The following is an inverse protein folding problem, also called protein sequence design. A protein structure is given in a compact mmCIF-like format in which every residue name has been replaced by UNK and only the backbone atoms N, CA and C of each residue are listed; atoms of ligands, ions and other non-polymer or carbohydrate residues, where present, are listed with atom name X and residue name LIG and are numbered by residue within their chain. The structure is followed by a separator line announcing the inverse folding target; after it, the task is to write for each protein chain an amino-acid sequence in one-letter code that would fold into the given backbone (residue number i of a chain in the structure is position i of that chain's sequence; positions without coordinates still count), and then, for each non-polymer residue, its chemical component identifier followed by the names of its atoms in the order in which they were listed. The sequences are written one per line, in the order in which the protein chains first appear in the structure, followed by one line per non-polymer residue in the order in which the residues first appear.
data_IF_609661538952
#
_entry.id   IF_609661538952
#
_cell.length_a   1.000
_cell.length_b   1.000
_cell.length_c   1.000
_cell.angle_alpha   90.00
_cell.angle_beta   90.00
_cell.angle_gamma   90.00
#
_symmetry.space_group_name_H-M   'P 1'
#
loop_
_entity.id
_entity.type
_entity.pdbx_description
1 polymer ?
#
# COMPACT_ATOMS: atom_id res chain seq x y z
N UNK A 1 28.04 19.20 20.56
CA UNK A 1 28.63 20.42 21.07
C UNK A 1 27.46 21.25 20.22
N UNK A 2 27.16 22.74 20.57
CA UNK A 2 26.28 23.36 19.80
C UNK A 2 27.05 24.17 18.74
N UNK A 3 26.82 24.21 17.70
CA UNK A 3 26.91 25.03 16.37
C UNK A 3 26.10 26.00 15.85
N UNK A 4 26.42 26.92 14.89
CA UNK A 4 25.50 27.46 14.43
C UNK A 4 25.20 26.52 13.26
N UNK A 5 23.74 25.63 12.53
CA UNK A 5 23.71 25.27 11.73
C UNK A 5 22.12 25.30 10.95
N UNK A 6 22.10 25.51 9.79
CA UNK A 6 20.77 24.95 9.23
C UNK A 6 19.96 23.88 10.27
N UNK A 7 18.33 24.30 10.28
CA UNK A 7 17.49 23.35 10.88
C UNK A 7 16.47 23.41 10.44
N UNK A 8 15.65 22.75 10.58
CA UNK A 8 14.30 22.55 10.47
C UNK A 8 13.50 23.28 12.15
N UNK A 9 12.88 24.58 11.29
CA UNK A 9 11.65 25.23 12.23
C UNK A 9 10.38 24.97 11.85
N UNK A 10 9.32 24.74 12.98
CA UNK A 10 8.09 24.47 12.67
C UNK A 10 7.30 25.63 13.48
N UNK A 11 6.78 26.47 12.66
CA UNK A 11 5.75 27.54 13.50
C UNK A 11 4.65 27.07 13.69
N UNK A 12 4.40 26.51 15.00
CA UNK A 12 3.47 26.15 15.84
C UNK A 12 1.89 27.20 15.32
N UNK A 13 2.07 27.65 15.52
CA UNK A 13 0.62 28.63 15.28
C UNK A 13 -0.01 28.30 13.73
N UNK A 14 1.09 28.31 12.78
CA UNK A 14 0.46 27.85 10.94
C UNK A 14 0.35 26.51 11.76
N UNK A 15 1.09 25.53 12.17
CA UNK A 15 0.93 24.04 12.22
C UNK A 15 -0.77 23.42 12.87
N UNK A 16 -1.09 22.89 12.25
CA UNK A 16 -2.01 22.17 12.30
C UNK A 16 -2.45 20.71 12.56
N UNK A 17 -1.42 20.06 12.51
CA UNK A 17 -1.18 18.82 13.40
C UNK A 17 -1.31 17.81 11.76
N UNK A 18 -1.42 17.87 10.53
CA UNK A 18 -2.29 16.98 9.66
C UNK A 18 -1.10 15.59 9.58
N UNK A 19 0.30 15.82 10.21
CA UNK A 19 0.77 14.92 10.27
C UNK A 19 1.82 14.42 8.64
N UNK A 20 1.63 15.25 7.56
CA UNK A 20 2.08 15.70 6.75
C UNK A 20 3.87 14.89 6.46
N UNK A 21 4.42 15.94 6.99
CA UNK A 21 5.43 16.09 7.35
C UNK A 21 6.08 14.47 8.09
N UNK A 22 5.75 14.08 8.96
CA UNK A 22 6.36 12.52 9.37
C UNK A 22 6.34 11.36 8.35
N UNK A 23 6.24 11.69 7.27
CA UNK A 23 7.00 10.21 6.49
C UNK A 23 7.63 11.11 5.69
N UNK A 24 7.97 12.41 5.06
CA UNK A 24 9.01 12.97 4.44
C UNK A 24 10.15 13.43 5.36
N UNK A 25 10.46 12.80 6.93
CA UNK A 25 11.30 13.68 7.66
C UNK A 25 12.31 11.76 7.21
N UNK A 26 13.42 11.88 6.89
CA UNK A 26 14.03 10.35 6.62
C UNK A 26 15.09 10.34 7.80
N UNK A 27 14.96 10.91 8.96
CA UNK A 27 15.65 10.84 10.05
C UNK A 27 15.06 10.83 11.06
N UNK A 28 13.51 10.38 11.02
CA UNK A 28 12.60 10.50 12.20
C UNK A 28 12.52 11.36 13.09
N UNK A 29 12.74 12.50 12.26
CA UNK A 29 13.23 13.71 13.74
C UNK A 29 11.75 14.72 14.33
N UNK A 30 10.90 14.75 13.58
CA UNK A 30 9.52 15.18 13.63
C UNK A 30 8.47 14.00 14.51
N UNK A 31 7.99 14.53 15.47
CA UNK A 31 7.08 14.09 15.65
C UNK A 31 5.57 15.01 16.00
N UNK A 32 4.13 14.72 16.29
CA UNK A 32 3.57 15.14 16.64
C UNK A 32 2.71 15.64 18.02
N UNK A 33 3.21 16.22 19.26
CA UNK A 33 3.56 16.62 20.40
C UNK A 33 2.51 17.56 20.66
N UNK A 34 1.02 17.24 21.67
CA UNK A 34 -0.43 18.20 21.97
C UNK A 34 -0.86 18.67 20.59
N UNK A 35 -0.75 17.61 19.13
CA UNK A 35 -1.76 18.19 18.49
C UNK A 35 -0.64 19.21 17.13
N UNK A 36 0.52 18.95 17.19
CA UNK A 36 1.63 19.79 16.69
C UNK A 36 2.40 19.29 15.97
N UNK A 37 3.34 19.64 14.98
CA UNK A 37 4.34 18.93 14.46
C UNK A 37 5.96 19.55 15.70
N UNK A 38 6.80 18.60 15.61
CA UNK A 38 7.69 19.38 16.56
C UNK A 38 8.86 18.30 16.35
N UNK A 39 10.10 19.18 16.43
CA UNK A 39 11.23 18.34 16.47
C UNK A 39 11.32 17.80 17.83
N UNK A 40 11.77 16.40 18.16
CA UNK A 40 12.07 15.32 18.94
C UNK A 40 13.35 15.97 19.70
N UNK A 41 14.35 15.89 18.74
CA UNK A 41 15.61 16.57 19.43
C UNK A 41 16.65 17.66 18.09
N UNK A 42 17.36 18.10 18.65
CA UNK A 42 17.48 19.01 17.38
C UNK A 42 19.01 18.19 16.75
N UNK A 43 19.80 17.29 17.53
CA UNK A 43 20.68 16.13 16.57
C UNK A 43 20.17 15.48 15.53
N UNK A 44 18.76 14.51 15.44
CA UNK A 44 18.42 14.29 14.72
C UNK A 44 18.26 14.48 13.52
N UNK A 45 18.06 16.19 13.55
CA UNK A 45 17.56 16.31 12.19
C UNK A 45 18.64 16.89 11.67
N UNK A 46 19.14 16.46 10.21
CA UNK A 46 20.39 17.13 9.19
C UNK A 46 20.35 18.51 8.66
N UNK A 47 19.41 18.89 9.22
CA UNK A 47 19.24 20.30 7.94
C UNK A 47 18.90 20.12 6.69
N UNK A 48 18.67 18.95 5.99
CA UNK A 48 18.83 18.91 4.64
C UNK A 48 17.20 19.78 4.06
N UNK A 49 16.48 19.80 4.86
CA UNK A 49 15.11 19.70 4.56
C UNK A 49 14.18 19.19 3.60
N UNK A 50 13.97 17.64 3.68
CA UNK A 50 13.73 16.55 2.82
C UNK A 50 12.22 16.93 2.96
N UNK A 51 11.79 17.78 4.58
CA UNK A 51 10.51 17.75 5.11
C UNK A 51 9.83 18.95 4.32
N UNK A 52 10.47 19.95 3.79
CA UNK A 52 9.85 20.99 3.14
C UNK A 52 8.49 20.44 2.01
N UNK A 53 7.91 21.53 1.63
CA UNK A 53 7.11 21.65 0.34
C UNK A 53 6.23 20.27 0.41
N UNK A 54 5.82 19.67 1.89
CA UNK A 54 4.89 18.96 2.08
C UNK A 54 3.89 19.03 3.39
N UNK A 55 4.04 20.46 3.64
CA UNK A 55 3.09 21.07 4.43
C UNK A 55 1.85 21.98 3.81
N UNK A 56 0.66 21.38 4.10
CA UNK A 56 -0.16 22.29 3.08
C UNK A 56 -0.48 23.91 4.06
N UNK A 57 -0.13 24.09 5.33
CA UNK A 57 -0.31 25.33 5.92
C UNK A 57 1.03 26.01 5.81
N UNK A 58 2.13 25.79 5.21
CA UNK A 58 3.56 26.09 5.21
C UNK A 58 4.20 26.62 5.99
N UNK A 59 3.67 25.39 7.23
CA UNK A 59 4.56 26.07 8.79
C UNK A 59 5.66 25.40 9.05
N UNK A 60 6.58 24.86 8.08
CA UNK A 60 7.85 24.32 8.16
C UNK A 60 8.84 25.01 7.12
N UNK A 61 9.64 25.28 7.70
CA UNK A 61 11.10 26.16 7.08
C UNK A 61 12.52 26.13 7.54
N UNK A 62 13.23 26.16 7.03
CA UNK A 62 14.76 26.02 7.50
C UNK A 62 14.95 27.17 7.46
N UNK A 63 15.80 27.32 9.72
CA UNK A 63 16.47 28.34 9.98
C UNK A 63 18.01 28.30 10.01
N UNK A 64 18.70 29.44 10.37
CA UNK A 64 20.09 29.04 10.54
C UNK A 64 19.71 29.52 12.45
N UNK A 65 20.36 28.54 13.34
CA UNK A 65 20.46 28.64 14.89
C UNK A 65 21.55 28.01 15.49
N UNK A 66 21.72 28.34 16.92
CA UNK A 66 22.40 27.27 17.61
C UNK A 66 21.88 26.01 17.65
N UNK A 67 22.52 25.05 17.44
CA UNK A 67 21.94 23.59 17.29
C UNK A 67 23.10 22.60 17.72
N UNK A 68 22.48 21.57 18.58
CA UNK A 68 23.33 20.32 18.61
C UNK A 68 24.14 19.61 17.40
N UNK A 69 24.97 19.41 17.26
CA UNK A 69 25.47 19.11 16.09
C UNK A 69 24.61 17.74 15.47
N UNK A 70 24.20 17.20 14.36
CA UNK A 70 23.39 16.53 13.83
C UNK A 70 24.45 14.86 14.16
N UNK A 71 23.84 13.97 14.71
CA UNK A 71 24.01 12.40 15.17
C UNK A 71 23.45 11.44 14.02
N UNK A 72 24.07 10.93 13.01
CA UNK A 72 23.57 10.07 12.58
C UNK A 72 23.13 8.95 12.73
N UNK A 73 24.60 8.58 14.10
CA UNK A 73 24.11 7.41 14.46
C UNK A 73 22.72 7.38 15.85
N UNK A 74 22.57 8.23 16.10
CA UNK A 74 21.29 8.61 16.46
C UNK A 74 20.01 8.61 15.76
N UNK A 75 19.95 9.19 15.18
CA UNK A 75 19.14 9.61 13.49
C UNK A 75 19.13 7.90 12.97
N UNK A 76 19.50 7.48 12.84
CA UNK A 76 19.54 5.53 12.45
C UNK A 76 18.82 4.75 13.75
N UNK A 77 18.99 4.49 15.01
CA UNK A 77 18.57 4.46 15.78
C UNK A 77 17.24 4.74 15.83
N UNK A 78 16.85 6.04 16.03
CA UNK A 78 15.64 6.48 16.15
C UNK A 78 14.30 6.40 15.04
N UNK A 79 15.32 5.92 13.57
CA UNK A 79 14.62 5.37 12.65
C UNK A 79 13.54 4.06 12.79
N UNK A 80 14.89 3.05 13.52
CA UNK A 80 14.99 1.84 13.77
C UNK A 80 14.07 2.01 14.94
N UNK A 81 14.32 2.27 16.37
CA UNK A 81 13.24 1.90 17.38
C UNK A 81 11.48 2.60 16.77
N UNK A 82 11.69 3.59 15.54
CA UNK A 82 10.26 3.68 15.11
C UNK A 82 9.55 2.85 14.12
N UNK A 83 10.82 1.56 13.56
CA UNK A 83 10.33 0.93 13.12
C UNK A 83 10.10 -0.63 13.61
N UNK A 84 10.48 -0.48 14.33
CA UNK A 84 10.19 -1.74 15.95
C UNK A 84 9.10 -1.47 16.61
N UNK A 85 9.21 -0.47 16.89
CA UNK A 85 7.64 0.29 17.90
C UNK A 85 6.84 0.10 16.96
N UNK A 86 6.59 0.31 16.20
CA UNK A 86 5.34 0.12 14.58
C UNK A 86 4.81 -1.14 14.99
N UNK A 87 3.64 -0.94 15.49
CA UNK A 87 3.23 -2.45 15.60
C UNK A 87 3.16 -3.10 14.13
N UNK A 88 2.77 -3.99 13.87
CA UNK A 88 2.94 -5.11 12.37
C UNK A 88 1.51 -4.49 12.12
N UNK A 89 1.82 -3.36 11.10
CA UNK A 89 1.01 -2.84 10.36
C UNK A 89 -0.43 -2.87 10.66
N UNK A 90 -0.57 -2.51 12.17
CA UNK A 90 -1.83 -2.03 12.53
C UNK A 90 -1.71 -0.19 12.79
N UNK A 91 -1.91 0.46 11.88
CA UNK A 91 -2.12 1.85 11.92
C UNK A 91 -3.89 1.33 12.66
N UNK A 92 -3.78 2.12 13.50
CA UNK A 92 -5.51 2.09 14.26
C UNK A 92 -6.50 2.83 13.55
N UNK A 93 -6.32 2.70 12.20
CA UNK A 93 -7.29 3.09 11.07
C UNK A 93 -7.85 1.48 10.45
N UNK A 94 -9.56 1.85 10.69
CA UNK A 94 -10.29 0.61 10.51
C UNK A 94 -9.87 0.27 9.25
N UNK A 95 -9.67 1.16 7.98
CA UNK A 95 -8.90 0.67 6.63
C UNK A 95 -8.13 -0.38 6.66
N UNK A 96 -7.28 -0.72 7.50
CA UNK A 96 -6.04 -1.17 7.11
C UNK A 96 -5.80 -2.53 8.29
N UNK A 97 -6.99 -2.42 9.46
CA UNK A 97 -7.21 -3.75 9.87
C UNK A 97 -7.27 -5.18 9.18
N UNK A 98 -7.25 -6.15 9.53
CA UNK A 98 -7.03 -7.27 8.78
C UNK A 98 -8.26 -8.18 9.36
N UNK A 99 -9.69 -8.41 8.29
CA UNK A 99 -10.85 -9.21 8.94
C UNK A 99 -11.08 -9.66 7.90
N UNK A 100 -11.68 -11.18 8.11
CA UNK A 100 -12.00 -12.40 7.66
C UNK A 100 -13.90 -12.28 7.69
N UNK A 101 -14.11 -12.63 6.59
CA UNK A 101 -15.54 -12.56 6.60
C UNK A 101 -16.26 -13.98 6.59
N UNK A 102 -17.64 -14.50 6.99
CA UNK A 102 -18.27 -15.44 6.63
C UNK A 102 -18.82 -15.53 5.50
N UNK A 103 -17.91 -16.01 4.20
CA UNK A 103 -18.95 -15.83 2.93
C UNK A 103 -19.49 -17.27 2.93
N UNK A 104 -20.54 -16.95 2.46
CA UNK A 104 -22.19 -17.59 2.39
C UNK A 104 -21.32 -18.23 1.16
N UNK A 105 -21.57 -20.04 1.16
CA UNK A 105 -21.27 -20.48 0.18
C UNK A 105 -21.88 -19.52 -1.65
N UNK A 106 -21.26 -19.96 -2.64
CA UNK A 106 -21.73 -19.31 -3.61
C UNK A 106 -23.17 -19.74 -4.36
N UNK A 107 -23.79 -19.76 -3.92
CA UNK A 107 -25.11 -20.18 -4.25
C UNK A 107 -26.18 -19.23 -5.30
N UNK A 108 -26.14 -19.37 -5.83
CA UNK A 108 -26.50 -19.05 -7.55
C UNK A 108 -27.88 -17.90 -7.16
N UNK A 109 -28.41 -17.80 -5.98
CA UNK A 109 -29.82 -17.55 -5.09
C UNK A 109 -29.40 -16.36 -4.30
N UNK A 110 -28.25 -15.74 -4.47
CA UNK A 110 -27.83 -15.08 -3.53
C UNK A 110 -28.55 -13.57 -4.15
N UNK A 111 -29.73 -12.81 -2.98
CA UNK A 111 -30.35 -12.03 -3.53
C UNK A 111 -29.70 -10.56 -3.75
N UNK A 112 -30.16 -10.11 -4.99
CA UNK A 112 -29.81 -8.38 -5.00
C UNK A 112 -29.04 -7.81 -3.80
N UNK A 113 -28.15 -7.44 -3.46
CA UNK A 113 -27.52 -6.83 -2.48
C UNK A 113 -26.19 -7.11 -1.48
N UNK A 114 -26.10 -8.76 -1.73
CA UNK A 114 -24.87 -9.24 -1.02
C UNK A 114 -23.53 -9.61 -1.08
N UNK A 115 -22.98 -9.24 -0.26
CA UNK A 115 -21.59 -9.24 -1.06
C UNK A 115 -20.66 -10.27 -0.65
N UNK A 116 -19.87 -10.68 -1.56
CA UNK A 116 -19.60 -11.70 -1.51
C UNK A 116 -17.63 -11.27 -1.42
N UNK A 117 -17.49 -10.39 -0.60
CA UNK A 117 -16.21 -9.85 -0.04
C UNK A 117 -15.73 -10.52 0.90
N UNK A 118 -14.63 -11.54 1.32
CA UNK A 118 -14.48 -12.89 2.52
C UNK A 118 -13.21 -12.28 3.39
N UNK A 119 -13.07 -10.75 2.89
CA UNK A 119 -11.60 -10.61 3.54
C UNK A 119 -11.42 -8.78 3.44
N UNK A 120 -10.25 -8.44 4.42
CA UNK A 120 -10.64 -6.67 4.37
C UNK A 120 -8.86 -6.88 4.93
N UNK A 121 -7.74 -6.12 4.56
CA UNK A 121 -8.35 -4.88 3.55
C UNK A 121 -8.50 -5.52 1.91
N UNK A 122 -8.64 -5.15 0.88
CA UNK A 122 -8.44 -5.39 -0.49
C UNK A 122 -7.01 -4.78 -0.88
N UNK A 123 -7.04 -3.40 -0.88
CA UNK A 123 -5.73 -2.48 -1.77
C UNK A 123 -4.41 -3.47 -1.47
N UNK A 124 -3.87 -3.78 -2.81
CA UNK A 124 -2.92 -4.51 -2.39
C UNK A 124 -1.71 -3.55 -1.37
N UNK A 125 -1.32 -2.45 -1.17
CA UNK A 125 -0.51 -1.55 -0.35
C UNK A 125 -0.75 -2.21 1.14
N UNK A 126 -1.95 -2.33 1.59
CA UNK A 126 -2.40 -2.41 2.74
C UNK A 126 -2.32 -3.65 3.22
N UNK A 127 -2.60 -4.80 2.51
CA UNK A 127 -2.60 -6.51 2.29
C UNK A 127 -1.27 -6.94 3.26
N UNK A 128 -1.36 -7.60 4.22
CA UNK A 128 -0.16 -8.29 4.76
C UNK A 128 0.38 -9.01 3.80
N UNK A 129 1.88 -9.28 3.55
CA UNK A 129 1.88 -10.31 2.73
C UNK A 129 1.86 -11.70 3.05
N UNK A 130 1.62 -11.95 4.72
CA UNK A 130 1.13 -13.11 5.23
C UNK A 130 -0.22 -13.54 5.66
N UNK A 131 -1.33 -12.50 5.38
CA UNK A 131 -2.15 -12.58 5.72
C UNK A 131 -2.99 -13.98 5.26
N UNK A 132 -3.65 -14.59 6.40
CA UNK A 132 -4.02 -15.81 6.96
C UNK A 132 -4.64 -16.45 5.56
N UNK A 133 -5.99 -15.19 5.14
CA UNK A 133 -6.91 -15.55 3.89
C UNK A 133 -5.89 -16.18 2.35
N UNK A 134 -4.78 -15.31 2.37
CA UNK A 134 -3.97 -15.37 1.54
C UNK A 134 -3.51 -17.10 0.81
N UNK A 135 -3.15 -17.76 2.12
CA UNK A 135 -2.99 -18.92 1.83
C UNK A 135 -3.73 -20.02 1.23
N UNK A 136 -2.94 -20.80 0.11
CA UNK A 136 -3.55 -21.59 -0.55
C UNK A 136 -5.11 -20.92 -1.24
N UNK A 137 -5.38 -20.00 -0.96
CA UNK A 137 -6.72 -19.36 -1.98
C UNK A 137 -5.88 -18.93 -3.36
N UNK A 138 -7.44 -19.52 -3.80
CA UNK A 138 -7.00 -18.42 -5.31
C UNK A 138 -7.17 -16.90 -5.19
N UNK A 139 -6.21 -16.04 -5.93
CA UNK A 139 -6.08 -14.77 -5.78
C UNK A 139 -6.44 -14.01 -7.08
N UNK A 140 -7.43 -13.48 -6.67
CA UNK A 140 -7.77 -12.36 -7.94
C UNK A 140 -7.41 -10.15 -7.44
N UNK A 141 -6.26 -10.39 -8.77
CA UNK A 141 -5.81 -9.09 -8.15
C UNK A 141 -6.23 -8.62 -9.51
N UNK A 142 -7.11 -7.40 -9.28
CA UNK A 142 -7.74 -6.22 -10.09
C UNK A 142 -7.45 -5.32 -10.29
N UNK A 143 -7.64 -4.64 -11.42
CA UNK A 143 -7.14 -3.24 -11.57
C UNK A 143 -8.38 -2.27 -11.14
N UNK A 144 -8.01 -1.37 -10.54
CA UNK A 144 -9.39 -0.47 -9.31
C UNK A 144 -10.70 -0.17 -10.42
N UNK A 145 -10.27 0.42 -11.93
CA UNK A 145 -11.34 0.64 -13.29
C UNK A 145 -11.96 -0.61 -13.37
N UNK A 146 -11.43 -1.89 -13.37
CA UNK A 146 -12.10 -3.48 -13.79
C UNK A 146 -13.15 -3.61 -13.00
N UNK A 147 -12.50 -3.33 -11.76
CA UNK A 147 -14.04 -3.80 -10.10
C UNK A 147 -14.95 -2.50 -10.10
N UNK A 148 -15.09 -1.68 -10.81
CA UNK A 148 -16.15 -0.77 -11.63
C UNK A 148 -16.76 -0.68 -12.77
N UNK A 149 -16.08 -1.08 -13.22
CA UNK A 149 -16.40 -1.52 -14.91
C UNK A 149 -17.52 -2.78 -15.21
N UNK A 150 -16.80 -3.68 -14.23
CA UNK A 150 -17.35 -5.15 -14.35
C UNK A 150 -19.02 -5.32 -13.54
N UNK A 151 -19.68 -5.90 -14.43
CA UNK A 151 -21.02 -5.38 -13.90
C UNK A 151 -21.00 -6.81 -12.60
N UNK A 152 -20.25 -8.17 -12.93
CA UNK A 152 -20.45 -9.16 -11.87
C UNK A 152 -19.12 -9.24 -11.19
N UNK A 153 -18.65 -7.92 -11.00
CA UNK A 153 -17.70 -8.41 -10.12
C UNK A 153 -17.75 -8.61 -8.61
N UNK A 154 -18.22 -8.37 -7.85
CA UNK A 154 -18.88 -9.29 -6.67
C UNK A 154 -18.77 -10.39 -6.75
N UNK A 155 -19.46 -11.35 -7.51
CA UNK A 155 -19.97 -12.00 -8.38
C UNK A 155 -18.51 -12.73 -8.06
N UNK A 156 -17.38 -12.26 -8.69
CA UNK A 156 -16.18 -12.89 -8.66
C UNK A 156 -15.38 -12.87 -7.54
N UNK A 157 -16.17 -12.30 -6.40
CA UNK A 157 -15.43 -12.10 -5.11
C UNK A 157 -15.55 -13.35 -4.21
N UNK A 158 -16.34 -14.18 -4.33
CA UNK A 158 -16.81 -15.56 -4.29
C UNK A 158 -15.98 -16.87 -4.00
N UNK A 159 -14.90 -17.08 -2.47
CA UNK A 159 -13.96 -17.96 -2.28
C UNK A 159 -12.37 -17.50 -2.70
N UNK A 160 -12.46 -16.35 -2.95
CA UNK A 160 -11.26 -15.56 -3.68
C UNK A 160 -10.65 -14.75 -2.56
N UNK A 161 -9.33 -14.85 -2.56
CA UNK A 161 -8.56 -13.88 -2.00
C UNK A 161 -8.32 -12.02 -2.93
N UNK A 162 -8.97 -11.07 -2.74
CA UNK A 162 -9.14 -9.54 -3.97
C UNK A 162 -8.12 -9.02 -3.15
N UNK A 163 -7.52 -8.52 -4.15
CA UNK A 163 -6.22 -7.80 -4.32
C UNK A 163 -6.56 -6.60 -5.34
N UNK A 164 -6.62 -5.05 -5.04
CA UNK A 164 -6.88 -4.31 -5.64
C UNK A 164 -5.59 -3.27 -6.05
N UNK A 165 -5.20 -3.02 -7.28
CA UNK A 165 -3.93 -1.71 -7.46
C UNK A 165 -4.34 -1.24 -9.03
N UNK A 166 -3.70 -0.36 -9.28
CA UNK A 166 -3.65 0.93 -10.21
C UNK A 166 -2.30 1.08 -10.90
N UNK A 167 -2.15 0.53 -12.08
CA UNK A 167 -0.44 0.37 -12.41
C UNK A 167 -0.36 1.75 -12.71
N UNK A 168 -0.50 2.99 -12.71
CA UNK A 168 -1.02 4.20 -13.05
C UNK A 168 -0.77 5.03 -12.38
N UNK A 169 -1.15 4.42 -10.85
CA UNK A 169 -1.07 5.53 -9.94
C UNK A 169 -0.21 5.03 -8.74
N UNK A 170 -0.16 3.63 -9.07
CA UNK A 170 0.95 3.23 -7.69
C UNK A 170 1.88 2.82 -8.05
N UNK A 171 2.87 3.34 -7.52
CA UNK A 171 4.75 3.07 -7.63
C UNK A 171 4.68 1.25 -7.81
N UNK A 172 5.16 0.85 -8.95
CA UNK A 172 5.47 -0.27 -9.57
C UNK A 172 6.24 -0.91 -8.18
N UNK A 173 7.17 -0.45 -8.01
CA UNK A 173 8.51 -1.26 -7.38
C UNK A 173 7.84 -1.70 -5.87
N UNK A 174 7.57 -1.17 -5.22
CA UNK A 174 6.95 -1.48 -3.99
C UNK A 174 5.78 -2.66 -4.08
N UNK A 175 5.30 -2.43 -4.76
CA UNK A 175 4.08 -3.61 -5.44
C UNK A 175 4.51 -5.09 -6.03
N UNK A 176 5.46 -4.16 -6.78
CA UNK A 176 6.52 -5.78 -7.13
C UNK A 176 6.82 -6.55 -6.40
N UNK A 177 7.69 -6.04 -4.92
CA UNK A 177 8.50 -6.20 -3.97
C UNK A 177 7.11 -7.38 -3.05
N UNK A 178 5.90 -6.73 -2.53
CA UNK A 178 5.28 -7.34 -2.05
C UNK A 178 4.04 -8.03 -2.45
N UNK A 179 4.44 -8.38 -4.17
CA UNK A 179 3.61 -9.32 -4.27
C UNK A 179 4.67 -10.73 -4.47
N UNK A 180 5.71 -10.22 -4.99
CA UNK A 180 6.83 -11.39 -4.82
C UNK A 180 6.96 -12.08 -3.28
N UNK A 181 6.39 -10.96 -2.20
CA UNK A 181 6.53 -11.55 -0.92
C UNK A 181 5.52 -12.38 -0.67
N UNK A 182 4.22 -11.93 -1.07
CA UNK A 182 2.62 -12.64 -0.99
C UNK A 182 2.85 -14.05 -1.65
N UNK A 183 3.29 -14.42 -2.85
CA UNK A 183 3.76 -15.60 -3.58
C UNK A 183 4.45 -16.61 -2.52
N UNK A 184 5.07 -15.73 -2.08
CA UNK A 184 6.57 -16.88 -1.27
C UNK A 184 5.83 -17.22 0.03
N UNK A 185 4.93 -16.60 0.59
CA UNK A 185 4.14 -16.69 1.84
C UNK A 185 2.84 -17.52 1.53
N UNK A 186 2.14 -17.42 0.48
CA UNK A 186 0.67 -17.53 0.57
C UNK A 186 0.89 -18.96 -0.49
N UNK A 187 1.91 -19.98 -1.62
CA UNK A 187 1.42 -20.33 -1.99
C UNK A 187 0.59 -20.61 -2.95
N UNK A 188 -0.81 -19.29 -4.33
CA UNK A 188 -1.59 -19.21 -4.11
C UNK A 188 -1.81 -20.90 -5.13
N UNK A 189 -3.20 -21.44 -4.96
CA UNK A 189 -3.38 -22.34 -5.94
C UNK A 189 -3.89 -21.98 -7.44
N UNK A 190 -3.95 -20.36 -7.70
CA UNK A 190 -4.07 -20.01 -8.89
C UNK A 190 -4.41 -18.28 -9.05
N UNK A 191 -3.84 -17.72 -9.33
CA UNK A 191 -3.53 -15.93 -9.94
C UNK A 191 -4.47 -15.58 -11.07
N UNK A 192 -5.31 -14.96 -10.73
CA UNK A 192 -6.21 -14.20 -12.09
C UNK A 192 -6.19 -12.87 -12.31
N UNK A 193 -5.59 -12.19 -13.28
CA UNK A 193 -5.47 -11.24 -13.15
C UNK A 193 -6.47 -9.99 -14.25
N UNK A 194 -7.40 -9.10 -13.25
CA UNK A 194 -8.78 -8.57 -13.69
C UNK A 194 -8.04 -7.07 -14.64
N UNK A 195 -8.28 -7.06 -15.43
CA UNK A 195 -7.68 -5.26 -15.78
C UNK A 195 -8.48 -5.22 -17.31
N UNK A 196 -8.57 -3.62 -17.29
CA UNK A 196 -9.02 -3.01 -18.58
C UNK A 196 -8.39 -3.28 -19.48
N UNK A 197 -8.80 -2.99 -21.11
CA UNK A 197 -8.25 -3.05 -22.27
C UNK A 197 -7.34 -2.09 -22.42
N UNK A 198 -7.48 -1.06 -21.53
CA UNK A 198 -6.84 0.07 -21.95
C UNK A 198 -5.18 0.27 -21.46
N UNK A 199 -4.66 0.34 -22.22
CA UNK A 199 -2.80 0.56 -22.21
C UNK A 199 -2.58 0.91 -21.11
N UNK A 200 -2.39 1.58 -19.59
CA UNK A 200 -1.90 1.54 -18.51
C UNK A 200 -2.71 0.83 -17.91
N UNK A 201 -3.31 -0.38 -18.28
CA UNK A 201 -3.52 -1.65 -17.42
C UNK A 201 -2.63 -2.26 -17.61
N UNK A 202 -2.11 -2.41 -18.72
CA UNK A 202 -1.04 -3.68 -19.38
C UNK A 202 -0.02 -3.88 -18.42
N UNK A 203 0.81 -2.96 -17.65
CA UNK A 203 1.32 -2.47 -16.62
C UNK A 203 1.05 -3.94 -15.38
N UNK A 204 -0.40 -4.00 -14.94
CA UNK A 204 -0.65 -4.93 -13.99
C UNK A 204 -0.46 -6.21 -14.07
N UNK A 205 -0.57 -6.91 -15.22
CA UNK A 205 -0.66 -8.04 -16.02
C UNK A 205 1.17 -8.54 -15.72
N UNK A 206 2.48 -7.32 -16.36
CA UNK A 206 3.86 -7.13 -16.61
C UNK A 206 3.68 -7.93 -14.91
N UNK A 207 3.50 -6.71 -14.41
CA UNK A 207 3.94 -7.02 -13.21
C UNK A 207 3.72 -8.42 -11.98
N UNK A 208 2.35 -8.45 -12.21
CA UNK A 208 2.07 -9.64 -11.70
C UNK A 208 2.88 -11.44 -12.28
N UNK A 209 3.47 -11.15 -12.89
CA UNK A 209 4.56 -11.84 -14.29
C UNK A 209 5.75 -12.16 -13.64
N UNK A 210 6.19 -10.61 -13.49
CA UNK A 210 7.42 -10.51 -13.05
C UNK A 210 7.23 -10.94 -11.70
N UNK A 211 6.25 -10.45 -10.70
CA UNK A 211 6.25 -11.23 -9.30
C UNK A 211 6.35 -12.90 -9.36
N UNK A 212 5.68 -13.44 -10.22
CA UNK A 212 5.29 -14.53 -10.29
C UNK A 212 6.95 -15.47 -10.46
N UNK A 213 7.67 -15.22 -11.52
CA UNK A 213 8.84 -15.26 -11.91
C UNK A 213 9.90 -15.33 -10.44
N UNK A 214 10.07 -14.12 -10.16
CA UNK A 214 10.98 -13.98 -8.82
C UNK A 214 10.64 -14.59 -7.88
N UNK A 215 9.22 -14.65 -7.08
CA UNK A 215 9.15 -15.90 -6.27
C UNK A 215 9.15 -16.90 -6.55
N UNK A 216 9.65 -17.86 -8.12
CA UNK A 216 9.98 -19.23 -8.37
C UNK A 216 8.40 -19.72 -8.32
N UNK A 217 7.56 -19.34 -8.37
CA UNK A 217 6.14 -19.66 -8.36
C UNK A 217 5.63 -20.63 -9.45
N UNK A 218 5.47 -21.73 -9.09
CA UNK A 218 4.63 -23.07 -10.24
C UNK A 218 3.13 -22.95 -10.17
N UNK A 219 2.15 -21.68 -9.47
CA UNK A 219 0.99 -21.78 -10.03
C UNK A 219 0.34 -21.02 -11.31
N UNK A 220 -0.63 -21.33 -12.06
CA UNK A 220 -1.16 -20.78 -12.99
C UNK A 220 -1.66 -19.26 -12.92
N UNK A 221 -1.24 -18.55 -13.81
CA UNK A 221 -1.41 -17.10 -14.01
C UNK A 221 -3.14 -16.70 -14.90
N UNK A 222 -3.80 -16.38 -14.98
CA UNK A 222 -4.80 -16.30 -16.20
C UNK A 222 -4.60 -14.37 -16.09
N UNK A 223 -4.83 -13.86 -17.04
CA UNK A 223 -5.20 -12.85 -17.56
C UNK A 223 -6.41 -12.48 -18.20
N UNK A 224 -7.20 -11.81 -17.69
CA UNK A 224 -8.86 -11.69 -18.36
C UNK A 224 -8.66 -9.78 -18.19
N UNK A 225 -9.36 -9.39 -19.93
CA UNK A 225 -8.84 -8.26 -19.90
C UNK A 225 -10.72 -7.70 -20.03
N UNK A 226 -11.30 -6.93 -19.57
CA UNK A 226 -11.89 -6.10 -19.30
C UNK A 226 -12.55 -5.00 -20.23
N UNK A 227 -13.02 -5.19 -21.69
CA UNK A 227 -13.61 -4.08 -21.85
C UNK A 227 -14.15 -2.45 -21.22
N UNK A 228 -14.01 -1.17 -22.00
CA UNK A 228 -14.52 -0.11 -21.18
C UNK A 228 -16.28 0.10 -20.78
N UNK A 229 -16.81 -0.93 -21.31
CA UNK A 229 -18.30 -1.45 -21.48
C UNK A 229 -18.32 -2.46 -20.82
N UNK A 230 -17.79 -2.57 -19.93
CA UNK A 230 -18.02 -3.88 -18.94
C UNK A 230 -17.79 -5.22 -19.19
N UNK A 231 -17.90 -5.56 -20.70
CA UNK A 231 -17.89 -7.14 -21.33
C UNK A 231 -16.57 -7.60 -20.96
N UNK A 232 -16.47 -9.44 -20.65
CA UNK A 232 -15.28 -10.15 -21.02
C UNK A 232 -15.65 -10.39 -22.38
N UNK A 233 -14.58 -10.15 -23.30
CA UNK A 233 -14.27 -10.93 -24.55
C UNK A 233 -14.25 -12.96 -23.94
N UNK A 234 -15.06 -13.22 -25.06
CA UNK A 234 -14.71 -15.20 -24.90
C UNK A 234 -13.50 -15.15 -24.81
N UNK A 235 -13.11 -16.40 -24.18
CA UNK A 235 -11.82 -16.55 -24.07
C UNK A 235 -11.51 -17.02 -25.22
N UNK A 236 -10.10 -17.55 -25.81
CA UNK A 236 -9.81 -18.21 -26.82
C UNK A 236 -10.26 -19.49 -26.95
N UNK A 237 -10.77 -20.07 -27.56
CA UNK A 237 -11.34 -21.38 -27.29
C UNK A 237 -10.43 -22.30 -27.01
N UNK A 238 -10.58 -23.06 -26.05
CA UNK A 238 -9.55 -24.25 -25.32
C UNK A 238 -9.20 -24.90 -26.62
N UNK A 239 -7.87 -25.24 -26.93
CA UNK A 239 -7.28 -25.58 -27.75
C UNK A 239 -7.66 -27.07 -27.46
N UNK A 240 -8.49 -27.98 -28.42
CA UNK A 240 -8.42 -29.07 -29.08
C UNK A 240 -6.83 -29.76 -28.64
#
# INVERSE_FOLDING_TARGET
MKTMRKIVHIDEDLCNGCGQCLPNCAEGAIAIVNGKAKLKADKLCDGLGACLGHCPMDAIRITEREAEDFDEAAAHAEVAAMKAAAPPLGCGCPGSNLMTFATAAASPASGPGQSHLGHWPVKLRLVPPDAPFLRGAEILIAADCAAVALPDFNARLANRAVLIACPKFDAPEPHLHKLVEIFRHAAPRKVQILRMEVPCCAGLAALVRQAAQTAGAAFPVEDLVVTRQGALPPGPPAGG
#
